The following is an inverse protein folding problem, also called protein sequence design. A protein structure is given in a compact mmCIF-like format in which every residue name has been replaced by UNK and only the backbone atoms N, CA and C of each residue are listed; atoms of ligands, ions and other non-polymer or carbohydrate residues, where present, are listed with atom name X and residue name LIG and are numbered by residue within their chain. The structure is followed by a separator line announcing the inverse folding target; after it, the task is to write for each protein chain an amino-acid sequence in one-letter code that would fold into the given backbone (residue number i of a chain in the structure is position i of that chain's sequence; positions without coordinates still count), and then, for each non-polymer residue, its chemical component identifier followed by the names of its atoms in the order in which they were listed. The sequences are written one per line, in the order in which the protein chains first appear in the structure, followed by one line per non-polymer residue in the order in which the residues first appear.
data_IF_989291529964
#
_entry.id   IF_989291529964
#
_cell.length_a   1.000
_cell.length_b   1.000
_cell.length_c   1.000
_cell.angle_alpha   90.00
_cell.angle_beta   90.00
_cell.angle_gamma   90.00
#
_symmetry.space_group_name_H-M   'P 1'
#
loop_
_entity.id
_entity.type
_entity.pdbx_description
1 polymer ?
#
# COMPACT_ATOMS: atom_id res chain seq x y z
N UNK A 1 17.80 3.35 -13.71
CA UNK A 1 16.99 4.36 -14.53
C UNK A 1 15.81 4.90 -14.10
N UNK A 2 15.56 5.99 -14.06
CA UNK A 2 14.13 6.98 -13.36
C UNK A 2 13.10 6.46 -14.52
N UNK A 3 12.68 6.47 -14.06
CA UNK A 3 10.83 6.50 -15.18
C UNK A 3 10.50 7.93 -15.42
N UNK A 4 10.42 8.10 -16.76
CA UNK A 4 10.06 9.98 -16.84
C UNK A 4 8.11 9.93 -16.18
N UNK A 5 7.87 11.21 -15.70
CA UNK A 5 6.82 11.77 -15.59
C UNK A 5 5.38 11.10 -16.71
N UNK A 6 5.97 10.74 -17.68
CA UNK A 6 5.06 10.89 -18.68
C UNK A 6 4.17 8.75 -18.68
N UNK A 7 5.91 8.16 -18.59
CA UNK A 7 5.75 6.59 -18.02
C UNK A 7 5.05 6.45 -16.95
N UNK A 8 5.10 6.95 -16.00
CA UNK A 8 4.17 6.86 -14.44
C UNK A 8 2.95 7.31 -14.64
N UNK A 9 2.55 8.41 -15.20
CA UNK A 9 1.18 8.43 -15.63
C UNK A 9 0.28 7.38 -16.50
N UNK A 10 1.01 6.65 -17.44
CA UNK A 10 0.23 6.28 -18.82
C UNK A 10 0.56 4.66 -17.88
N UNK A 11 1.71 4.27 -16.76
CA UNK A 11 0.84 3.24 -15.97
C UNK A 11 0.06 3.33 -15.22
N UNK A 12 -0.14 4.06 -14.64
CA UNK A 12 -1.37 4.51 -13.39
C UNK A 12 -3.09 4.67 -14.24
N UNK A 13 -2.73 5.25 -15.39
CA UNK A 13 -3.68 5.54 -16.40
C UNK A 13 -4.17 4.22 -16.45
N UNK A 14 -3.38 2.89 -17.02
CA UNK A 14 -3.43 1.54 -17.61
C UNK A 14 -4.24 0.87 -16.68
N UNK A 15 -3.78 1.01 -15.00
CA UNK A 15 -3.83 0.42 -13.82
C UNK A 15 -5.72 0.83 -13.21
N UNK A 16 -5.73 2.01 -13.59
CA UNK A 16 -6.81 2.50 -13.35
C UNK A 16 -8.30 2.00 -14.54
N UNK A 17 -7.77 1.46 -15.41
CA UNK A 17 -9.05 1.04 -16.43
C UNK A 17 -9.70 -0.71 -15.83
N UNK A 18 -8.95 -1.01 -14.52
CA UNK A 18 -10.02 -2.12 -14.23
C UNK A 18 -10.02 -1.84 -12.87
N UNK A 19 -10.94 -2.85 -12.87
CA UNK A 19 -11.36 -2.79 -10.89
C UNK A 19 -9.96 -3.72 -10.24
N UNK A 20 -9.45 -4.76 -11.34
CA UNK A 20 -8.39 -5.11 -10.50
C UNK A 20 -7.38 -4.43 -10.16
N UNK A 21 -6.77 -3.38 -11.39
CA UNK A 21 -5.82 -3.06 -11.32
C UNK A 21 -6.35 -1.18 -10.19
N UNK A 22 -7.10 -1.15 -9.85
CA UNK A 22 -7.78 -0.40 -8.86
C UNK A 22 -7.39 -0.75 -7.70
N UNK A 23 -7.69 -2.13 -7.34
CA UNK A 23 -7.57 -2.88 -6.35
C UNK A 23 -6.01 -2.82 -5.67
N UNK A 24 -5.48 -3.05 -6.65
CA UNK A 24 -4.18 -3.45 -6.48
C UNK A 24 -3.24 -2.23 -6.16
N UNK A 25 -3.56 -1.21 -6.78
CA UNK A 25 -3.03 0.54 -6.27
C UNK A 25 -3.73 0.69 -4.84
N UNK A 26 -4.82 0.74 -4.79
CA UNK A 26 -5.05 0.67 -3.21
C UNK A 26 -4.25 -0.23 -2.58
N UNK A 27 -4.46 -1.26 -2.29
CA UNK A 27 -3.32 -2.44 -2.36
C UNK A 27 -2.33 -1.67 -1.59
N UNK A 28 -1.27 -1.27 -3.02
CA UNK A 28 0.31 -0.59 -2.29
C UNK A 28 -0.37 0.57 -1.54
N UNK A 29 -0.59 0.69 -1.99
CA UNK A 29 -0.88 2.85 -0.94
C UNK A 29 -1.15 2.06 0.43
N UNK A 30 -2.24 1.07 0.67
CA UNK A 30 -2.58 1.23 2.00
C UNK A 30 -1.11 0.21 2.83
N UNK A 31 -0.48 -0.83 2.20
CA UNK A 31 0.59 -1.11 2.23
C UNK A 31 1.92 -0.14 2.76
N UNK A 32 1.55 0.54 2.02
CA UNK A 32 2.55 1.42 2.08
C UNK A 32 2.39 3.05 2.98
N UNK A 33 1.94 3.35 3.56
CA UNK A 33 0.91 4.08 4.51
C UNK A 33 1.31 3.06 6.15
N UNK A 34 0.69 2.19 5.86
CA UNK A 34 0.77 1.35 6.84
C UNK A 34 2.22 0.71 7.46
N UNK A 35 3.11 0.68 6.22
CA UNK A 35 4.76 0.51 6.51
C UNK A 35 5.38 1.86 7.29
N UNK A 36 5.13 3.05 6.14
CA UNK A 36 5.56 3.69 7.07
C UNK A 36 4.91 4.22 8.92
N UNK A 37 3.85 4.58 9.21
CA UNK A 37 2.75 4.77 10.02
C UNK A 37 3.65 3.71 11.49
N UNK A 38 4.20 2.48 10.91
CA UNK A 38 4.71 1.52 11.63
C UNK A 38 6.14 2.16 12.08
N UNK A 39 6.73 2.29 10.99
CA UNK A 39 8.16 3.01 11.46
C UNK A 39 8.29 4.10 11.89
N UNK A 40 7.37 5.09 11.95
CA UNK A 40 7.43 6.48 12.99
C UNK A 40 7.39 5.60 14.21
N UNK A 41 5.80 5.17 14.34
CA UNK A 41 5.42 4.46 15.72
C UNK A 41 6.94 3.35 16.36
N UNK A 42 7.55 3.07 16.15
CA UNK A 42 8.71 2.47 16.25
C UNK A 42 9.43 3.04 16.71
N UNK A 43 9.66 3.97 16.03
CA UNK A 43 10.74 4.90 16.17
C UNK A 43 10.16 6.17 17.76
N UNK A 44 9.25 6.37 17.82
CA UNK A 44 8.46 7.06 18.86
C UNK A 44 8.41 6.14 20.02
N UNK A 45 7.98 4.76 19.98
CA UNK A 45 7.52 3.97 20.97
C UNK A 45 9.23 2.56 20.94
N UNK A 46 10.15 3.09 21.73
CA UNK A 46 10.73 1.87 21.81
C UNK A 46 11.07 0.77 22.30
N UNK A 47 10.49 -0.68 22.03
CA UNK A 47 10.62 -1.82 22.39
C UNK A 47 9.04 -2.46 22.72
N UNK A 48 8.06 -1.39 21.47
CA UNK A 48 7.27 -2.05 21.63
C UNK A 48 7.08 -2.72 20.32
N UNK A 49 5.79 -4.31 20.31
CA UNK A 49 6.39 -5.08 19.81
C UNK A 49 5.55 -5.37 18.49
N UNK A 50 4.49 -4.14 18.28
CA UNK A 50 4.03 -3.62 17.23
C UNK A 50 2.84 -4.44 16.33
N UNK A 51 2.52 -5.60 17.14
CA UNK A 51 1.24 -6.05 16.45
C UNK A 51 -0.02 -5.35 16.05
N UNK A 52 -0.17 -4.24 16.19
CA UNK A 52 -1.10 -3.91 15.40
C UNK A 52 -1.24 -3.52 14.09
N UNK A 53 -0.15 -3.81 13.22
CA UNK A 53 1.18 -3.38 11.98
C UNK A 53 0.95 -4.51 11.48
N UNK A 54 0.62 -5.64 11.69
CA UNK A 54 0.28 -6.99 10.71
C UNK A 54 -0.30 -6.59 9.32
N UNK A 55 -0.18 -6.74 8.10
CA UNK A 55 -1.03 -6.68 7.03
C UNK A 55 -2.16 -7.02 7.13
N UNK A 56 -2.80 -6.42 6.87
CA UNK A 56 -4.45 -7.05 6.89
C UNK A 56 -4.58 -7.51 5.84
N UNK A 57 -4.66 -8.82 5.55
CA UNK A 57 -5.43 -9.83 3.92
C UNK A 57 -7.10 -9.38 3.99
N UNK A 58 -7.57 -8.76 3.49
CA UNK A 58 -8.60 -8.52 2.71
C UNK A 58 -9.21 -9.79 2.47
N UNK A 59 -9.74 -10.74 2.75
CA UNK A 59 -10.18 -11.75 2.23
C UNK A 59 -11.91 -12.21 2.90
N UNK A 60 -11.79 -10.93 1.09
CA UNK A 60 -13.76 -10.51 0.28
C UNK A 60 -13.71 -12.07 0.04
N UNK A 61 -14.46 -13.39 0.86
CA UNK A 61 -15.43 -14.10 0.11
C UNK A 61 -16.30 -13.52 1.41
N UNK A 62 -17.40 -12.55 0.54
CA UNK A 62 -18.89 -12.18 0.95
C UNK A 62 -19.35 -13.46 0.64
N UNK A 63 -20.44 -13.91 1.63
CA UNK A 63 -21.56 -14.30 1.36
C UNK A 63 -22.57 -13.09 0.26
#
# INVERSE_FOLDING_TARGET
MELTASQKSAFISEMLSSESGINEIIRVLLNTFSKQERALFVEEHKGEQCNGFRPRRWRGYGC
#
